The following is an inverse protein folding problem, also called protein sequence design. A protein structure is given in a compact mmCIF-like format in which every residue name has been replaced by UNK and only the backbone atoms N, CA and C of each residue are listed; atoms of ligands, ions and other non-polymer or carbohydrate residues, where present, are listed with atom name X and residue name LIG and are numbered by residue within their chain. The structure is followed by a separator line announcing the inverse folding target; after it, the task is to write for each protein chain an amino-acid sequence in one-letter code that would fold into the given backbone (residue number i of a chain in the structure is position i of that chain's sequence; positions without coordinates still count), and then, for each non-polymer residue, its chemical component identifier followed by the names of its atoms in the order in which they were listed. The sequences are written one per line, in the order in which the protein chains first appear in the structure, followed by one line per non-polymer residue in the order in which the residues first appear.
data_IF_019072469331
#
_entry.id   IF_019072469331
#
_cell.length_a   1.000
_cell.length_b   1.000
_cell.length_c   1.000
_cell.angle_alpha   90.00
_cell.angle_beta   90.00
_cell.angle_gamma   90.00
#
_symmetry.space_group_name_H-M   'P 1'
#
loop_
_entity.id
_entity.type
_entity.pdbx_description
1 polymer ?
#
# COMPACT_ATOMS: atom_id res chain seq x y z
N UNK A 1 42.93 14.07 -5.40
CA UNK A 1 41.39 13.64 -5.00
C UNK A 1 40.52 13.34 -6.36
N UNK A 2 39.55 11.99 -6.44
CA UNK A 2 39.45 11.46 -7.05
C UNK A 2 37.77 11.74 -7.15
N UNK A 3 37.94 12.80 -8.15
CA UNK A 3 36.18 13.50 -8.07
C UNK A 3 35.44 12.51 -9.01
N UNK A 4 36.10 11.77 -10.41
CA UNK A 4 35.57 10.83 -10.83
C UNK A 4 34.41 9.55 -10.60
N UNK A 5 34.44 9.47 -9.13
CA UNK A 5 33.92 8.40 -8.65
C UNK A 5 32.40 9.41 -8.65
N UNK A 6 32.16 10.31 -8.52
CA UNK A 6 30.81 11.11 -8.45
C UNK A 6 30.09 11.14 -9.50
N UNK A 7 30.27 10.46 -11.10
CA UNK A 7 29.71 10.18 -12.22
C UNK A 7 28.59 9.49 -11.52
N UNK A 8 27.81 8.87 -10.89
CA UNK A 8 26.64 8.48 -10.84
C UNK A 8 26.14 9.26 -10.19
N UNK A 9 26.25 10.02 -9.31
CA UNK A 9 25.34 11.13 -9.06
C UNK A 9 24.95 12.51 -10.37
N UNK A 10 25.81 12.24 -11.44
CA UNK A 10 25.53 13.58 -12.85
C UNK A 10 24.64 12.56 -13.39
N UNK A 11 24.48 11.43 -13.81
CA UNK A 11 23.91 10.15 -14.38
C UNK A 11 22.15 10.06 -13.56
N UNK A 12 22.36 10.48 -12.12
CA UNK A 12 20.80 10.21 -11.95
C UNK A 12 20.26 11.30 -11.74
N UNK A 13 20.97 12.77 -11.80
CA UNK A 13 20.22 13.80 -12.43
C UNK A 13 19.95 13.92 -13.66
N UNK A 14 20.77 13.57 -14.76
CA UNK A 14 20.18 13.53 -15.90
C UNK A 14 19.36 13.00 -16.44
N UNK A 15 19.41 11.27 -15.52
CA UNK A 15 18.67 10.47 -15.97
C UNK A 15 16.74 11.05 -15.06
N UNK A 16 16.99 11.74 -13.94
CA UNK A 16 15.46 11.95 -13.70
C UNK A 16 14.93 13.22 -14.24
N UNK A 17 16.13 14.30 -15.04
CA UNK A 17 15.98 15.77 -15.85
C UNK A 17 14.93 14.94 -16.92
N UNK A 18 15.78 13.72 -17.64
CA UNK A 18 14.89 13.37 -18.39
C UNK A 18 13.67 12.41 -18.36
N UNK A 19 13.49 12.42 -17.27
CA UNK A 19 11.99 11.41 -17.03
C UNK A 19 11.95 10.07 -17.07
N UNK A 20 13.18 9.19 -17.08
CA UNK A 20 13.51 8.01 -17.05
C UNK A 20 13.22 7.16 -16.42
N UNK A 21 12.88 5.75 -16.50
CA UNK A 21 12.28 4.91 -15.16
C UNK A 21 13.75 5.04 -14.25
N UNK A 22 13.00 5.55 -12.59
CA UNK A 22 13.78 5.42 -11.71
C UNK A 22 14.77 4.25 -11.69
N UNK A 23 14.27 2.92 -11.53
CA UNK A 23 14.87 2.20 -11.14
C UNK A 23 16.54 2.09 -11.80
N UNK A 24 16.04 1.84 -12.90
CA UNK A 24 17.10 1.94 -14.47
C UNK A 24 17.78 3.06 -14.11
N UNK A 25 17.99 4.19 -13.67
CA UNK A 25 18.69 5.16 -13.81
C UNK A 25 19.28 4.95 -11.96
N UNK A 26 18.74 4.34 -11.27
CA UNK A 26 20.02 4.46 -10.14
C UNK A 26 20.81 2.54 -10.44
N UNK A 27 19.72 1.87 -10.98
CA UNK A 27 20.74 0.58 -11.05
C UNK A 27 22.39 1.09 -11.95
N UNK A 28 21.78 1.52 -13.37
CA UNK A 28 23.17 2.25 -13.84
C UNK A 28 23.82 3.12 -13.18
N UNK A 29 23.75 4.00 -12.75
CA UNK A 29 24.30 5.24 -12.01
C UNK A 29 25.17 4.32 -10.93
N UNK A 30 24.45 3.25 -9.67
CA UNK A 30 25.58 2.45 -9.25
C UNK A 30 26.79 1.36 -9.93
N UNK A 31 26.11 1.29 -10.53
CA UNK A 31 27.13 0.20 -11.28
C UNK A 31 28.39 0.91 -12.22
N UNK A 32 28.10 2.13 -13.16
CA UNK A 32 29.32 2.98 -13.07
C UNK A 32 30.02 3.42 -12.09
N UNK A 33 29.28 4.18 -11.20
CA UNK A 33 30.10 4.25 -9.83
C UNK A 33 31.06 3.36 -9.07
N UNK A 34 30.77 2.11 -9.17
CA UNK A 34 31.35 0.64 -8.70
C UNK A 34 32.60 1.02 -9.82
N UNK A 35 32.24 0.54 -10.79
CA UNK A 35 33.49 0.65 -11.97
C UNK A 35 34.20 1.91 -11.86
N UNK A 36 33.93 2.89 -11.75
CA UNK A 36 34.93 3.68 -12.03
C UNK A 36 35.69 3.99 -10.47
N UNK A 37 35.16 3.28 -9.47
CA UNK A 37 35.57 3.23 -8.01
C UNK A 37 36.93 1.95 -8.34
N UNK A 38 36.74 1.32 -9.38
CA UNK A 38 37.91 0.64 -9.48
C UNK A 38 37.59 -1.16 -9.07
N UNK A 39 36.37 -1.18 -8.99
CA UNK A 39 35.48 -2.33 -8.31
C UNK A 39 35.05 -3.06 -9.53
N UNK A 40 36.02 -4.59 -9.92
CA UNK A 40 35.45 -5.44 -10.90
C UNK A 40 33.95 -5.52 -11.03
N UNK A 41 33.72 -5.68 -12.17
CA UNK A 41 32.12 -6.01 -12.62
C UNK A 41 31.44 -7.13 -11.89
N UNK A 42 32.37 -8.07 -11.65
CA UNK A 42 31.81 -9.27 -10.65
C UNK A 42 31.61 -8.85 -9.28
N UNK A 43 32.48 -8.38 -8.85
CA UNK A 43 32.26 -7.76 -7.47
C UNK A 43 31.67 -7.07 -7.28
N UNK A 44 31.44 -6.04 -8.23
CA UNK A 44 29.92 -5.05 -7.89
C UNK A 44 28.47 -5.79 -7.92
N UNK A 45 28.51 -6.30 -8.89
CA UNK A 45 27.33 -7.36 -8.71
C UNK A 45 26.92 -8.28 -7.53
N UNK A 46 28.45 -8.89 -6.82
CA UNK A 46 28.21 -9.57 -5.74
C UNK A 46 28.24 -8.29 -4.48
N UNK A 47 28.77 -6.83 -4.29
CA UNK A 47 28.50 -5.94 -3.46
C UNK A 47 26.97 -5.32 -3.68
N UNK A 48 26.30 -5.40 -4.89
CA UNK A 48 24.81 -5.35 -4.81
C UNK A 48 24.11 -5.92 -4.53
N UNK A 49 24.61 -7.59 -4.57
CA UNK A 49 23.49 -8.43 -4.02
C UNK A 49 23.18 -8.30 -2.49
N UNK A 50 25.15 -8.24 -1.80
CA UNK A 50 25.26 -8.52 -0.36
C UNK A 50 24.45 -7.48 0.34
N UNK A 51 24.49 -6.08 -0.07
CA UNK A 51 24.02 -4.86 0.24
C UNK A 51 22.21 -4.92 0.25
N UNK A 52 21.56 -5.70 -0.93
CA UNK A 52 20.25 -5.88 -0.90
C UNK A 52 19.62 -7.19 0.20
N UNK A 53 20.49 -8.19 0.02
CA UNK A 53 20.24 -8.92 1.53
C UNK A 53 20.29 -8.62 2.56
N UNK A 54 21.52 -7.77 3.12
CA UNK A 54 21.47 -6.80 4.41
C UNK A 54 20.59 -5.93 4.81
N UNK A 55 20.01 -5.23 3.07
CA UNK A 55 18.94 -4.58 3.82
C UNK A 55 17.34 -5.30 3.63
N UNK A 56 17.35 -6.61 3.81
CA UNK A 56 15.77 -7.14 3.62
C UNK A 56 14.85 -6.50 4.15
N UNK A 57 14.93 -5.56 4.81
CA UNK A 57 14.00 -4.65 5.03
C UNK A 57 13.49 -3.65 4.00
N UNK A 58 13.73 -3.34 3.15
CA UNK A 58 13.49 -2.69 2.13
C UNK A 58 12.32 -3.94 1.37
N UNK A 59 12.60 -5.36 1.35
CA UNK A 59 12.33 -6.17 0.62
C UNK A 59 10.78 -6.83 1.03
N UNK A 60 10.65 -6.56 2.85
CA UNK A 60 9.76 -7.19 3.86
C UNK A 60 8.10 -6.43 3.08
N UNK A 61 8.34 -5.82 2.48
CA UNK A 61 6.68 -5.07 2.02
C UNK A 61 6.30 -6.17 0.95
N UNK A 62 6.58 -7.13 0.56
CA UNK A 62 6.07 -7.74 -0.44
C UNK A 62 5.85 -8.95 0.27
N UNK A 63 5.86 -9.61 1.43
CA UNK A 63 5.46 -10.56 2.15
C UNK A 63 4.04 -10.33 2.99
N UNK A 64 3.21 -9.29 3.15
CA UNK A 64 2.06 -9.04 2.74
C UNK A 64 1.38 -9.63 1.65
N UNK A 65 2.01 -9.02 0.49
CA UNK A 65 0.95 -9.22 -0.73
C UNK A 65 0.40 -10.57 -0.58
N UNK A 66 1.35 -11.60 -1.26
CA UNK A 66 0.65 -13.05 -1.19
C UNK A 66 -0.05 -13.69 0.53
N UNK A 67 0.33 -13.00 1.72
CA UNK A 67 -0.28 -12.97 2.98
C UNK A 67 -2.00 -12.86 2.68
N UNK A 68 -1.60 -11.48 2.07
CA UNK A 68 -3.66 -10.73 1.89
C UNK A 68 -3.81 -11.55 0.55
N UNK A 69 -3.41 -12.53 -0.07
CA UNK A 69 -3.85 -13.08 -1.59
C UNK A 69 -4.56 -14.22 -0.97
N UNK A 70 -3.82 -14.85 -0.15
CA UNK A 70 -4.13 -16.50 0.80
C UNK A 70 -5.09 -16.03 1.53
N UNK A 71 -5.23 -14.91 2.31
CA UNK A 71 -6.43 -14.70 3.19
C UNK A 71 -7.68 -14.49 2.32
N UNK A 72 -7.31 -13.81 1.33
CA UNK A 72 -8.80 -13.12 0.66
C UNK A 72 -9.25 -14.46 -0.08
N UNK A 73 -8.11 -15.59 -0.18
CA UNK A 73 -8.79 -16.71 -1.28
C UNK A 73 -9.25 -17.49 -0.04
N UNK A 74 -9.12 -17.48 1.19
CA UNK A 74 -9.55 -18.42 2.15
C UNK A 74 -11.06 -17.82 2.66
N UNK A 75 -11.60 -17.13 1.68
CA UNK A 75 -12.96 -16.39 2.13
C UNK A 75 -13.32 -15.00 3.31
N UNK A 76 -12.18 -14.50 3.11
CA UNK A 76 -11.90 -12.96 4.56
C UNK A 76 -13.50 -12.38 4.26
N UNK A 77 -13.49 -11.69 3.08
CA UNK A 77 -14.14 -11.21 2.20
C UNK A 77 -16.11 -11.72 2.67
N UNK A 78 -16.00 -13.10 2.33
CA UNK A 78 -17.40 -14.01 2.80
C UNK A 78 -17.81 -13.82 4.62
N UNK A 79 -16.57 -14.40 5.04
CA UNK A 79 -16.82 -14.02 6.57
C UNK A 79 -17.10 -12.37 7.39
N UNK A 80 -16.47 -11.65 6.45
CA UNK A 80 -16.63 -10.23 6.86
C UNK A 80 -17.99 -10.06 6.61
N UNK A 81 -18.65 -10.38 5.69
CA UNK A 81 -20.07 -9.98 4.75
C UNK A 81 -21.43 -10.81 5.91
N UNK A 82 -20.87 -11.88 6.36
CA UNK A 82 -21.85 -12.77 7.20
C UNK A 82 -21.86 -11.82 8.34
N UNK A 83 -20.57 -11.84 9.31
CA UNK A 83 -20.56 -11.04 9.92
C UNK A 83 -21.01 -9.96 10.53
N UNK A 84 -21.07 -8.78 9.45
CA UNK A 84 -21.74 -7.67 9.08
C UNK A 84 -23.00 -7.84 9.19
N UNK A 85 -23.68 -8.80 8.52
CA UNK A 85 -24.87 -9.61 8.03
C UNK A 85 -25.76 -9.52 9.47
N UNK A 86 -25.28 -10.04 10.61
CA UNK A 86 -25.67 -9.99 12.08
C UNK A 86 -25.94 -9.04 13.12
N UNK A 87 -24.88 -7.55 12.06
CA UNK A 87 -25.22 -6.77 13.05
C UNK A 87 -26.44 -5.96 12.55
N UNK A 88 -28.03 -6.54 12.59
CA UNK A 88 -28.97 -6.00 12.54
C UNK A 88 -28.92 -5.01 13.42
N UNK A 89 -30.00 -3.81 12.90
CA UNK A 89 -30.46 -2.97 14.11
C UNK A 89 -29.39 -1.52 14.57
N UNK A 90 -28.04 -1.16 13.60
CA UNK A 90 -27.26 -0.55 13.77
C UNK A 90 -28.27 0.82 13.16
N UNK A 91 -28.02 2.06 14.01
CA UNK A 91 -28.57 3.09 13.35
C UNK A 91 -27.16 3.85 12.67
N UNK A 92 -27.39 4.68 11.56
CA UNK A 92 -26.18 5.13 10.72
C UNK A 92 -24.86 5.86 11.50
N UNK A 93 -25.54 6.68 12.65
CA UNK A 93 -24.02 7.41 13.41
C UNK A 93 -23.33 6.33 14.43
N UNK A 94 -23.79 5.19 14.94
CA UNK A 94 -23.57 3.91 15.35
C UNK A 94 -22.28 3.27 14.66
N UNK A 95 -23.11 3.13 13.23
CA UNK A 95 -21.99 2.29 12.45
C UNK A 95 -20.75 2.84 11.71
N UNK A 96 -21.06 4.38 11.74
CA UNK A 96 -19.95 5.60 11.22
C UNK A 96 -18.68 4.94 12.25
N UNK A 97 -18.87 5.72 13.89
CA UNK A 97 -18.26 5.33 14.26
C UNK A 97 -17.65 4.06 15.03
N UNK A 98 -18.38 2.94 15.10
CA UNK A 98 -17.63 1.97 15.04
C UNK A 98 -16.82 1.28 13.92
N UNK A 99 -17.25 2.19 12.60
CA UNK A 99 -16.03 1.98 11.57
C UNK A 99 -14.40 2.90 12.04
N UNK A 100 -15.02 4.10 12.37
CA UNK A 100 -13.78 4.51 12.85
C UNK A 100 -12.98 4.50 13.88
N UNK A 101 -13.85 3.66 14.76
CA UNK A 101 -13.08 2.55 15.76
C UNK A 101 -12.07 2.15 15.48
N UNK A 102 -12.63 0.82 14.45
CA UNK A 102 -11.82 -0.10 14.28
C UNK A 102 -10.44 0.19 13.21
N UNK A 103 -11.00 1.44 12.35
CA UNK A 103 -9.73 1.76 11.46
C UNK A 103 -8.70 2.35 12.51
N UNK A 104 -8.58 3.09 13.57
CA UNK A 104 -8.05 3.70 14.61
C UNK A 104 -7.00 2.64 15.37
N UNK A 105 -7.84 1.84 15.90
CA UNK A 105 -7.71 0.27 16.48
C UNK A 105 -6.38 -0.37 15.50
N UNK A 106 -6.93 -0.51 14.25
CA UNK A 106 -6.20 -0.88 12.91
C UNK A 106 -4.65 -0.68 13.10
N UNK A 107 -5.24 0.63 12.68
CA UNK A 107 -3.67 1.42 12.24
C UNK A 107 -2.78 1.85 13.67
N UNK A 108 -2.98 1.33 14.63
CA UNK A 108 -1.78 1.58 15.80
C UNK A 108 -1.49 0.14 15.85
N UNK A 109 -2.32 -0.78 15.38
CA UNK A 109 -1.88 -2.58 15.22
C UNK A 109 -0.80 -2.16 13.52
N UNK A 110 -0.50 -0.92 13.20
CA UNK A 110 0.26 -1.07 11.66
C UNK A 110 -0.93 -1.62 10.63
N UNK A 111 -2.07 -1.87 10.77
CA UNK A 111 -2.77 -2.53 9.85
C UNK A 111 -3.49 -1.34 9.39
N UNK A 112 -3.10 -1.54 7.80
CA UNK A 112 -4.16 0.34 7.29
C UNK A 112 -5.24 -0.94 6.34
N UNK A 113 -6.66 -0.70 7.11
CA UNK A 113 -7.84 -0.86 6.56
C UNK A 113 -7.55 0.28 5.68
N UNK A 114 -8.14 -0.33 4.33
CA UNK A 114 -7.81 0.21 2.93
C UNK A 114 -8.77 1.96 3.18
N UNK A 115 -7.87 2.86 2.15
CA UNK A 115 -8.41 4.07 2.82
C UNK A 115 -10.01 4.23 2.04
N UNK A 116 -10.00 5.92 2.29
CA UNK A 116 -11.63 5.66 2.06
C UNK A 116 -12.60 5.60 0.60
N UNK A 117 -11.40 5.52 -0.19
CA UNK A 117 -12.18 5.13 -1.53
C UNK A 117 -12.62 3.52 -1.68
N UNK A 118 -12.41 2.84 -1.06
CA UNK A 118 -11.59 1.15 -1.15
C UNK A 118 -12.89 0.45 -0.13
N UNK A 119 -12.93 1.31 0.97
CA UNK A 119 -13.84 0.85 2.22
C UNK A 119 -15.22 1.61 1.95
N UNK A 120 -15.06 2.86 2.50
CA UNK A 120 -16.34 3.50 2.92
C UNK A 120 -17.65 3.43 1.39
N UNK A 121 -16.96 3.90 0.51
CA UNK A 121 -17.76 3.73 -1.10
C UNK A 121 -18.49 2.19 -1.41
N UNK A 122 -17.62 1.53 -1.30
CA UNK A 122 -18.20 0.22 -1.67
C UNK A 122 -19.06 -0.88 -0.41
N UNK A 123 -18.58 -0.39 0.75
CA UNK A 123 -19.03 -1.33 2.02
C UNK A 123 -19.54 -0.03 2.79
N UNK A 124 -19.50 0.57 3.45
CA UNK A 124 -19.84 1.71 4.45
C UNK A 124 -20.96 2.64 3.86
N UNK A 125 -21.23 3.11 2.71
CA UNK A 125 -22.19 3.76 2.23
C UNK A 125 -23.10 3.03 1.94
N UNK A 126 -22.76 1.52 1.23
CA UNK A 126 -24.52 0.98 0.96
C UNK A 126 -25.09 0.68 2.37
N UNK A 127 -24.28 0.26 3.14
CA UNK A 127 -25.23 -0.14 4.90
C UNK A 127 -25.30 1.00 5.53
N UNK A 128 -24.94 2.22 5.42
CA UNK A 128 -25.41 3.15 5.82
C UNK A 128 -26.86 3.93 5.01
N UNK A 129 -27.11 4.13 3.89
CA UNK A 129 -27.82 4.11 3.06
C UNK A 129 -29.20 2.62 3.72
N UNK A 130 -29.06 1.54 3.39
CA UNK A 130 -29.73 0.10 4.03
C UNK A 130 -30.35 0.92 5.04
N UNK A 131 -29.36 1.13 6.11
CA UNK A 131 -29.76 1.32 7.73
C UNK A 131 -30.91 2.69 7.88
N UNK A 132 -30.30 3.56 6.92
CA UNK A 132 -31.46 4.33 6.98
C UNK A 132 -32.93 4.16 6.31
N UNK A 133 -32.69 3.54 5.10
CA UNK A 133 -34.10 3.19 4.84
C UNK A 133 -35.18 2.36 5.41
N UNK A 134 -34.17 1.20 6.15
CA UNK A 134 -34.82 0.31 7.24
C UNK A 134 -35.81 1.65 8.70
N UNK A 135 -35.22 2.45 8.60
CA UNK A 135 -35.46 3.69 9.93
C UNK A 135 -36.40 4.01 9.50
N UNK A 136 -36.41 5.07 8.52
CA UNK A 136 -37.44 6.09 8.10
C UNK A 136 -38.46 5.40 7.02
N UNK A 137 -38.49 4.88 6.31
CA UNK A 137 -39.52 4.15 5.38
C UNK A 137 -39.11 4.47 3.95
N UNK A 138 -39.40 3.68 2.98
CA UNK A 138 -38.85 4.04 1.58
C UNK A 138 -39.20 5.00 0.87
N UNK A 139 -38.79 6.12 1.60
CA UNK A 139 -39.63 7.39 0.66
C UNK A 139 -38.21 8.67 0.66
N UNK A 140 -36.62 8.17 0.61
CA UNK A 140 -35.98 8.87 0.59
C UNK A 140 -35.85 8.79 -0.77
N UNK A 141 -35.25 10.09 -1.62
CA UNK A 141 -35.61 10.20 -2.88
C UNK A 141 -33.86 10.45 -2.77
N UNK A 142 -32.97 10.29 -3.94
CA UNK A 142 -31.31 9.90 -4.05
C UNK A 142 -30.84 11.17 -4.14
N UNK A 143 -31.19 12.13 -3.85
CA UNK A 143 -31.36 13.70 -3.61
C UNK A 143 -30.86 13.97 -2.16
N UNK A 144 -31.47 13.48 -0.88
CA UNK A 144 -31.45 13.54 0.03
C UNK A 144 -30.20 12.91 1.62
N UNK A 145 -29.35 11.76 0.48
CA UNK A 145 -28.42 10.80 1.38
C UNK A 145 -27.15 11.48 0.65
#
# INVERSE_FOLDING_TARGET
MNWFILIGIVIIVLGFSLKLDTMAVLIVAALSTALVAGINWQEALILLGENFVKNRLVTIFLIPIPMIAMVERFGLRQQAQHLISKLKGLTAPILLYTYVLIREVSLAFHIPLGGHVQFVRPLIYPMTDATVREKCGDDLSDEEV
#
